data_IF_894915588774
#
_entry.id   IF_894915588774
#
_cell.length_a   1.000
_cell.length_b   1.000
_cell.length_c   1.000
_cell.angle_alpha   90.00
_cell.angle_beta   90.00
_cell.angle_gamma   90.00
#
_symmetry.space_group_name_H-M   'P 1'
#
loop_
_entity.id
_entity.type
_entity.pdbx_description
1 polymer ?
#
# COMPACT_ATOMS: atom_id res chain seq x y z
N UNK A 1 -17.08 -5.59 -0.96
CA UNK A 1 -15.84 -4.03 -0.03
C UNK A 1 -15.55 -4.27 0.93
N UNK A 2 -15.75 -5.24 2.00
CA UNK A 2 -15.09 -5.49 3.28
C UNK A 2 -13.60 -6.45 2.82
N UNK A 3 -14.05 -7.45 1.81
CA UNK A 3 -13.27 -7.75 1.42
C UNK A 3 -11.86 -7.16 1.10
N UNK A 4 -11.81 -6.37 -0.13
CA UNK A 4 -11.07 -6.06 -0.92
C UNK A 4 -10.30 -5.21 0.40
N UNK A 5 -11.09 -4.39 1.51
CA UNK A 5 -10.22 -3.72 2.29
C UNK A 5 -9.57 -4.27 3.16
N UNK A 6 -10.32 -5.09 3.93
CA UNK A 6 -9.20 -6.05 4.50
C UNK A 6 -7.91 -7.30 3.54
N UNK A 7 -8.07 -6.98 2.04
CA UNK A 7 -6.67 -7.71 1.86
C UNK A 7 -6.08 -6.60 1.55
N UNK A 8 -6.45 -5.56 1.27
CA UNK A 8 -5.28 -4.03 1.16
C UNK A 8 -4.56 -3.96 2.81
N UNK A 9 -5.59 -4.20 3.62
CA UNK A 9 -5.01 -3.96 5.55
C UNK A 9 -3.69 -5.24 5.44
N UNK A 10 -3.91 -6.50 5.03
CA UNK A 10 -2.75 -7.35 5.01
C UNK A 10 -1.92 -7.02 4.39
N UNK A 11 -1.75 -6.44 2.63
CA UNK A 11 -1.28 -6.33 2.39
C UNK A 11 0.24 -5.02 2.90
N UNK A 12 -0.36 -4.51 3.66
CA UNK A 12 0.03 -3.43 4.23
C UNK A 12 0.72 -3.92 5.19
N UNK A 13 0.55 -4.79 5.81
CA UNK A 13 0.86 -5.34 6.94
C UNK A 13 2.17 -7.05 6.77
N UNK A 14 2.18 -7.16 5.42
CA UNK A 14 3.07 -7.71 4.89
C UNK A 14 3.99 -6.68 4.62
N UNK A 15 3.51 -5.82 4.40
CA UNK A 15 4.95 -4.96 3.55
C UNK A 15 5.63 -5.12 4.72
N UNK A 16 5.12 -3.81 5.65
CA UNK A 16 5.43 -4.11 7.38
C UNK A 16 6.15 -4.99 7.38
N UNK A 17 5.73 -6.32 7.97
CA UNK A 17 6.76 -6.82 8.14
C UNK A 17 8.03 -7.08 7.87
N UNK A 18 8.26 -7.27 6.28
CA UNK A 18 9.09 -6.91 4.98
C UNK A 18 10.01 -6.44 5.59
N UNK A 19 9.76 -4.68 5.48
CA UNK A 19 10.53 -3.70 5.73
C UNK A 19 11.27 -3.81 7.01
N UNK A 20 10.69 -3.53 8.30
CA UNK A 20 11.28 -3.69 9.52
C UNK A 20 11.72 -4.87 9.88
N UNK A 21 11.47 -6.42 9.47
CA UNK A 21 12.21 -7.32 9.66
C UNK A 21 12.86 -7.38 8.93
N UNK A 22 13.31 -6.76 7.87
CA UNK A 22 14.66 -7.09 6.77
C UNK A 22 14.52 -8.35 6.12
N UNK A 23 12.79 -8.86 5.62
CA UNK A 23 13.01 -10.05 5.22
C UNK A 23 12.63 -10.09 4.07
N UNK A 24 12.65 -10.61 2.77
CA UNK A 24 12.67 -10.74 1.59
C UNK A 24 11.27 -10.92 1.28
N UNK A 25 10.38 -11.43 0.04
CA UNK A 25 8.93 -11.45 -0.35
C UNK A 25 8.91 -12.46 0.39
N UNK A 26 9.58 -13.77 -0.55
CA UNK A 26 9.10 -15.40 0.03
C UNK A 26 9.00 -15.50 1.29
N UNK A 27 10.45 -15.04 2.18
CA UNK A 27 10.21 -15.41 3.68
C UNK A 27 8.72 -14.29 4.09
N UNK A 28 8.47 -13.82 3.81
CA UNK A 28 7.42 -12.81 4.19
C UNK A 28 5.94 -13.40 4.22
N UNK A 29 5.88 -14.11 2.78
CA UNK A 29 4.43 -15.04 2.26
C UNK A 29 4.54 -16.20 3.15
N UNK A 30 6.00 -16.97 3.10
CA UNK A 30 5.84 -18.39 4.43
C UNK A 30 5.30 -17.77 5.54
N UNK A 31 5.74 -17.27 6.49
CA UNK A 31 5.79 -16.78 7.62
C UNK A 31 4.11 -16.14 7.64
N UNK A 32 3.65 -15.07 7.24
CA UNK A 32 2.66 -14.26 7.53
C UNK A 32 1.33 -14.82 7.92
N UNK A 33 1.23 -16.25 6.51
CA UNK A 33 -0.04 -17.11 6.93
C UNK A 33 -0.04 -17.99 7.54
N UNK A 34 1.18 -18.59 8.39
CA UNK A 34 0.78 -19.03 9.66
C UNK A 34 0.01 -18.93 10.26
N UNK A 35 -0.12 -18.07 10.89
CA UNK A 35 -1.01 -17.68 12.30
C UNK A 35 -2.16 -16.92 11.67
N UNK A 36 -2.78 -16.92 10.26
CA UNK A 36 -3.93 -16.30 9.87
C UNK A 36 -4.66 -17.53 8.91
N UNK A 37 -4.61 -18.38 9.61
CA UNK A 37 -5.85 -19.33 8.48
C UNK A 37 -7.11 -19.42 8.82
N UNK A 38 -7.63 -18.40 9.56
CA UNK A 38 -8.57 -17.77 9.27
C UNK A 38 -9.24 -16.95 8.12
N UNK A 39 -8.10 -16.53 7.30
CA UNK A 39 -8.88 -15.85 6.37
C UNK A 39 -9.39 -16.26 5.03
N UNK A 40 -10.29 -16.01 4.52
CA UNK A 40 -10.72 -17.04 3.58
C UNK A 40 -9.94 -16.73 1.92
N UNK A 41 -9.87 -17.52 0.79
CA UNK A 41 -9.31 -18.03 0.04
C UNK A 41 -9.01 -16.34 -0.88
N UNK A 42 -10.03 -15.73 -1.19
CA UNK A 42 -10.93 -14.26 -2.04
C UNK A 42 -9.83 -13.50 -1.35
N UNK A 43 -10.00 -13.38 -0.07
CA UNK A 43 -9.23 -12.39 0.20
C UNK A 43 -7.44 -12.07 0.53
N UNK A 44 -7.02 -13.63 0.97
CA UNK A 44 -5.95 -13.88 0.84
C UNK A 44 -5.26 -13.91 -0.52
N UNK A 45 -6.17 -13.81 -1.83
CA UNK A 45 -5.66 -14.07 -3.28
C UNK A 45 -5.17 -12.83 -3.09
N UNK A 46 -6.50 -11.76 -3.36
CA UNK A 46 -6.14 -10.72 -3.68
C UNK A 46 -4.93 -9.88 -3.02
N UNK A 47 -4.86 -10.39 -1.56
CA UNK A 47 -3.46 -9.89 -0.83
C UNK A 47 -2.54 -10.06 -1.06
N UNK A 48 -2.30 -11.46 -1.63
CA UNK A 48 -1.06 -11.99 -1.89
C UNK A 48 -0.56 -11.39 -3.23
N UNK A 49 -1.94 -11.12 -4.38
CA UNK A 49 -1.35 -10.77 -5.60
C UNK A 49 -0.96 -9.06 -5.65
N UNK A 50 -1.44 -8.25 -4.53
CA UNK A 50 -0.98 -6.78 -4.10
C UNK A 50 -0.13 -6.61 -3.87
N UNK A 51 0.56 -7.53 -3.00
CA UNK A 51 1.98 -7.67 -2.56
C UNK A 51 2.60 -7.92 -3.69
N UNK A 52 2.70 -9.27 -4.49
CA UNK A 52 3.53 -9.40 -5.38
C UNK A 52 3.67 -8.04 -6.51
N UNK A 53 2.71 -7.46 -6.56
CA UNK A 53 2.79 -5.90 -7.64
C UNK A 53 3.83 -5.22 -6.15
N UNK A 54 3.32 -4.87 -5.53
CA UNK A 54 4.08 -3.85 -4.18
C UNK A 54 5.70 -4.52 -4.34
N UNK A 55 5.70 -5.60 -4.43
CA UNK A 55 7.38 -6.09 -4.26
C UNK A 55 8.34 -5.95 -5.45
N UNK A 56 7.28 -6.47 -6.92
CA UNK A 56 8.01 -6.53 -7.88
C UNK A 56 8.40 -5.08 -8.59
N UNK A 57 7.41 -3.92 -8.31
CA UNK A 57 7.43 -2.76 -8.76
C UNK A 57 8.11 -1.78 -7.97
N UNK A 58 8.80 -2.55 -6.53
CA UNK A 58 8.86 -1.23 -5.22
C UNK A 58 9.84 -0.28 -5.82
N UNK A 59 10.79 -0.60 -6.79
CA UNK A 59 11.39 0.63 -6.72
C UNK A 59 10.80 1.94 -7.60
N UNK A 60 9.91 1.83 -8.32
CA UNK A 60 8.86 2.36 -9.38
C UNK A 60 8.19 3.30 -8.32
N UNK A 61 7.42 2.33 -7.41
CA UNK A 61 6.52 2.76 -6.10
C UNK A 61 7.29 3.60 -5.46
N UNK A 62 8.71 3.51 -4.60
CA UNK A 62 9.11 4.27 -4.40
C UNK A 62 9.41 5.79 -4.90
N UNK A 63 10.08 5.95 -5.95
CA UNK A 63 10.63 6.74 -6.53
C UNK A 63 9.18 7.51 -6.60
N UNK A 64 7.64 7.14 -7.01
CA UNK A 64 6.78 7.77 -7.57
C UNK A 64 6.30 8.52 -6.03
N UNK A 65 6.18 7.77 -4.59
CA UNK A 65 6.30 8.41 -3.36
C UNK A 65 7.20 9.79 -3.44
N UNK A 66 8.82 8.84 -3.65
CA UNK A 66 9.21 10.65 -2.87
C UNK A 66 9.20 11.64 -3.99
N UNK A 67 8.88 11.43 -5.00
CA UNK A 67 8.80 12.71 -6.16
C UNK A 67 7.68 13.96 -5.10
N UNK A 68 6.84 12.91 -4.73
CA UNK A 68 5.43 13.55 -4.21
C UNK A 68 5.88 14.24 -2.43
N UNK A 69 6.91 13.74 -1.71
CA UNK A 69 7.04 14.36 -0.80
C UNK A 69 8.20 15.50 -0.57
N UNK A 70 7.75 16.54 -0.15
CA UNK A 70 8.59 17.70 -0.13
C UNK A 70 9.20 17.65 1.24
N UNK A 71 10.74 18.12 1.21
CA UNK A 71 10.99 17.72 2.69
C UNK A 71 11.36 16.62 3.19
N UNK A 72 10.74 15.41 3.00
CA UNK A 72 10.55 14.26 3.81
C UNK A 72 10.96 13.16 3.16
N UNK A 73 12.40 12.14 3.15
CA UNK A 73 12.32 10.63 2.67
C UNK A 73 11.47 9.58 3.48
N UNK A 74 10.87 8.81 2.25
CA UNK A 74 10.46 8.00 2.33
C UNK A 74 11.07 7.04 3.85
N UNK A 75 12.26 6.57 3.81
CA UNK A 75 12.94 5.73 4.70
C UNK A 75 12.67 6.70 6.41
N UNK A 76 12.03 7.97 6.29
CA UNK A 76 12.00 8.49 8.04
C UNK A 76 10.65 8.48 7.86
N UNK A 77 9.71 8.54 7.33
CA UNK A 77 8.41 8.14 7.43
C UNK A 77 8.17 6.91 8.40
N UNK A 78 7.46 7.31 9.60
CA UNK A 78 6.67 6.15 10.03
C UNK A 78 5.98 5.17 8.88
N UNK A 79 6.62 3.61 9.67
CA UNK A 79 6.60 2.07 8.53
C UNK A 79 5.35 2.38 8.10
N UNK A 80 4.56 2.32 9.14
CA UNK A 80 2.55 2.38 8.63
C UNK A 80 2.35 3.19 7.77
N UNK A 81 2.87 4.89 7.63
CA UNK A 81 2.62 5.52 6.38
C UNK A 81 3.54 4.95 5.33
N UNK A 82 4.55 4.51 5.17
CA UNK A 82 4.90 4.29 4.03
C UNK A 82 4.74 3.18 3.15
N UNK A 83 4.40 2.10 4.04
CA UNK A 83 4.15 0.69 3.85
C UNK A 83 2.24 0.85 3.39
N UNK A 84 1.70 1.88 3.90
CA UNK A 84 0.02 2.20 3.10
C UNK A 84 -0.03 3.06 2.14
N UNK A 85 1.17 3.61 1.75
CA UNK A 85 1.17 4.46 0.82
C UNK A 85 1.92 3.35 -0.44
N UNK A 86 2.94 2.72 -0.37
CA UNK A 86 3.36 1.96 -1.16
C UNK A 86 1.98 0.68 -1.90
N UNK A 87 1.22 0.19 -0.48
CA UNK A 87 0.03 -0.73 -0.78
C UNK A 87 -1.34 0.14 -1.68
N UNK A 88 -1.47 1.33 -1.89
CA UNK A 88 -2.39 1.77 -2.76
C UNK A 88 -1.55 2.62 -3.76
N UNK A 89 -0.42 2.96 -3.68
CA UNK A 89 0.55 3.13 -5.18
C UNK A 89 0.40 1.65 -5.95
N UNK A 90 0.70 0.61 -5.45
CA UNK A 90 0.72 -0.29 -6.15
C UNK A 90 -1.18 -0.77 -7.00
N UNK A 91 -1.56 -0.48 -5.83
CA UNK A 91 -3.42 -0.62 -6.87
C UNK A 91 -3.35 0.61 -7.43
N UNK A 92 -3.28 1.75 -7.65
CA UNK A 92 -3.27 2.83 -8.76
C UNK A 92 -2.10 2.48 -10.06
N UNK A 93 -1.26 1.82 -9.64
CA UNK A 93 -0.60 1.10 -11.22
C UNK A 93 -1.24 0.05 -11.87
N UNK A 94 -1.32 -0.81 -10.99
CA UNK A 94 -1.69 -2.18 -11.52
C UNK A 94 -2.83 -1.99 -11.56
N UNK A 95 -3.96 -1.90 -10.98
CA UNK A 95 -5.30 -2.21 -11.23
C UNK A 95 -6.54 -1.05 -11.44
N UNK A 96 -6.16 -0.68 -12.74
CA UNK A 96 -6.82 0.51 -13.53
C UNK A 96 -8.10 0.40 -13.14
N UNK A 97 -9.08 -0.84 -13.19
CA UNK A 97 -10.22 -0.65 -12.87
C UNK A 97 -11.03 -0.09 -12.20
N UNK A 98 -10.17 0.11 -10.70
CA UNK A 98 -10.45 0.76 -9.36
C UNK A 98 -9.98 2.09 -9.59
N UNK A 99 -11.17 3.09 -9.55
CA UNK A 99 -11.18 4.46 -9.57
C UNK A 99 -9.78 5.09 -8.21
N UNK A 100 -9.54 5.76 -8.66
CA UNK A 100 -8.61 6.24 -7.64
C UNK A 100 -9.14 6.89 -6.15
N UNK A 101 -10.00 7.77 -6.65
CA UNK A 101 -10.42 7.90 -5.33
C UNK A 101 -10.93 7.00 -3.91
N UNK A 102 -11.35 6.02 -4.58
CA UNK A 102 -12.20 5.07 -4.07
C UNK A 102 -10.58 4.07 -3.56
N UNK A 103 -9.09 4.09 -3.97
CA UNK A 103 -8.55 3.13 -3.29
C UNK A 103 -7.72 4.83 -2.15
N UNK A 104 -7.66 5.99 -2.48
CA UNK A 104 -7.66 6.71 -1.47
C UNK A 104 -8.46 6.35 -0.28
N UNK A 105 -10.05 6.40 -0.51
CA UNK A 105 -10.63 6.18 0.33
C UNK A 105 -10.42 5.26 1.55
N UNK A 106 -10.35 4.03 0.58
CA UNK A 106 -10.00 2.72 1.40
C UNK A 106 -8.44 2.76 2.81
N UNK A 107 -7.65 3.20 1.94
CA UNK A 107 -6.69 3.47 2.08
C UNK A 107 -6.40 4.69 3.43
N UNK A 108 -7.44 5.12 3.86
CA UNK A 108 -7.53 6.42 4.76
C UNK A 108 -7.93 5.34 5.93
N UNK A 109 -9.12 4.82 5.51
CA UNK A 109 -10.03 3.76 6.80
C UNK A 109 -9.24 2.96 7.19
N UNK A 110 -8.14 2.55 6.62
CA UNK A 110 -6.84 1.83 7.04
C UNK A 110 -5.97 2.49 8.06
N UNK A 111 -5.37 3.64 7.53
CA UNK A 111 -5.09 4.52 8.43
C UNK A 111 -5.61 5.07 9.60
N UNK A 112 -6.98 5.46 9.61
CA UNK A 112 -7.32 5.36 10.86
C UNK A 112 -7.35 4.48 12.05
N UNK A 113 -7.05 3.44 11.28
CA UNK A 113 -6.99 2.30 12.55
C UNK A 113 -5.17 2.01 13.08
N UNK A 114 -4.41 2.43 12.25
CA UNK A 114 -3.15 2.04 12.42
C UNK A 114 -2.20 3.69 12.14
N UNK A 115 -2.86 4.85 11.71
CA UNK A 115 -1.64 5.94 11.68
C UNK A 115 -2.29 6.58 13.01
N UNK A 116 -0.82 7.57 13.10
CA UNK A 116 -1.35 8.87 14.14
C UNK A 116 -2.47 9.45 13.34
N UNK A 117 -3.39 10.00 14.17
CA UNK A 117 -4.17 11.21 13.99
C UNK A 117 -4.01 11.98 12.56
N UNK A 118 -2.67 13.16 12.91
CA UNK A 118 -1.91 13.85 12.36
C UNK A 118 -1.60 13.27 10.47
N UNK A 119 -1.17 12.24 10.43
CA UNK A 119 -0.96 11.62 9.23
C UNK A 119 -2.05 11.99 8.03
N UNK A 120 -3.49 11.30 9.10
CA UNK A 120 -4.46 11.17 7.96
C UNK A 120 -4.34 12.23 6.76
N UNK A 121 -4.74 13.12 7.04
CA UNK A 121 -4.46 15.00 5.97
C UNK A 121 -3.23 14.57 5.43
N UNK A 122 -2.37 14.44 5.46
CA UNK A 122 -1.11 14.77 4.98
C UNK A 122 -1.00 12.85 3.99
N UNK A 123 -1.24 12.11 4.21
CA UNK A 123 -1.68 11.05 3.46
C UNK A 123 -2.37 10.99 2.86
N UNK A 124 -3.35 11.64 2.57
CA UNK A 124 -4.56 11.91 1.90
C UNK A 124 -4.01 12.98 0.83
N UNK A 125 -3.58 14.13 1.23
CA UNK A 125 -2.73 15.06 0.45
C UNK A 125 -1.64 14.04 -0.69
N UNK A 126 -0.70 13.42 -0.05
CA UNK A 126 0.54 12.83 -0.76
C UNK A 126 -0.49 11.92 -2.04
N UNK A 127 -1.45 11.13 -1.64
CA UNK A 127 -1.94 10.00 -2.21
C UNK A 127 -2.90 10.81 -3.43
N UNK A 128 -3.57 11.49 -3.07
CA UNK A 128 -4.29 12.70 -4.14
C UNK A 128 -3.14 13.31 -5.33
N UNK A 129 -2.08 13.76 -4.94
CA UNK A 129 -1.16 14.25 -6.04
C UNK A 129 -0.88 13.08 -6.98
N UNK A 130 -0.03 11.95 -6.29
CA UNK A 130 0.04 10.72 -6.79
C UNK A 130 -0.82 10.16 -7.60
N UNK A 131 -2.31 10.36 -7.84
CA UNK A 131 -3.02 9.66 -8.18
C UNK A 131 -3.12 10.39 -9.32
N UNK A 132 -2.97 11.89 -9.18
CA UNK A 132 -2.87 12.76 -11.05
C UNK A 132 -1.87 12.44 -11.29
N UNK A 133 -0.79 11.93 -10.98
CA UNK A 133 0.54 12.05 -12.25
C UNK A 133 0.13 10.45 -12.67
N UNK A 134 -0.20 9.64 -12.16
CA UNK A 134 -0.65 8.28 -12.53
C UNK A 134 -1.31 7.89 -13.48
N UNK A 135 -2.87 8.90 -13.50
CA UNK A 135 -3.44 9.31 -14.50
C UNK A 135 -3.22 10.11 -16.13
N UNK A 136 -2.39 11.03 -15.24
CA UNK A 136 -1.24 11.69 -16.15
C UNK A 136 -0.80 10.81 -17.81
N UNK A 137 0.31 9.82 -16.30
CA UNK A 137 0.82 8.92 -16.86
C UNK A 137 0.19 7.82 -18.41
N UNK A 138 -0.99 7.42 -17.53
CA UNK A 138 -1.70 6.44 -18.76
C UNK A 138 -2.29 7.43 -19.94
N UNK A 139 -2.49 8.76 -19.76
CA UNK A 139 -3.22 9.21 -20.80
C UNK A 139 -2.60 10.15 -21.95
N UNK A 140 -0.88 10.40 -21.17
CA UNK A 140 -0.34 10.87 -22.18
C UNK A 140 1.23 9.53 -22.84
#
# INVERSE_FOLDING_TARGET
>A
MKTRRKSRELTMQMLFQGDLGKQDPDQVRSLFWLSRDDVDAKTRGFAEDLYRVATTRDREIDQLIEAHLQNWRLERMAAVDRNLLRTAVAEMLEYQGTPAPIIISEALQIARMYAAPESIQFLNGVLDSISRTVLKNRLG
#
